data_IF_621803363778
#
_entry.id   IF_621803363778
#
_cell.length_a   1.000
_cell.length_b   1.000
_cell.length_c   1.000
_cell.angle_alpha   90.00
_cell.angle_beta   90.00
_cell.angle_gamma   90.00
#
_symmetry.space_group_name_H-M   'P 1'
#
loop_
_entity.id
_entity.type
_entity.pdbx_description
1 polymer ?
#
# COMPACT_ATOMS: atom_id res chain seq x y z
N UNK A 1 43.99 27.88 30.01
CA UNK A 1 42.66 26.41 29.33
C UNK A 1 41.68 27.23 28.85
N UNK A 2 41.55 28.37 27.68
CA UNK A 2 40.13 28.41 27.58
C UNK A 2 39.66 27.96 26.16
N UNK A 3 37.99 27.09 25.99
CA UNK A 3 37.19 26.11 25.37
C UNK A 3 36.94 27.49 24.28
N UNK A 4 36.55 27.47 23.40
CA UNK A 4 36.46 28.67 22.22
C UNK A 4 35.47 27.32 21.09
N UNK A 5 34.25 27.81 21.55
CA UNK A 5 33.31 26.67 20.37
C UNK A 5 33.27 27.44 19.57
N UNK A 6 33.16 26.77 18.29
CA UNK A 6 32.71 27.57 17.12
C UNK A 6 31.63 26.70 16.55
N UNK A 7 30.71 27.06 16.67
CA UNK A 7 29.30 26.65 15.82
C UNK A 7 29.45 27.36 14.49
N UNK A 8 29.71 26.09 13.62
CA UNK A 8 29.84 26.48 11.95
C UNK A 8 28.46 26.07 11.73
N UNK A 9 27.17 27.31 11.07
CA UNK A 9 26.24 27.02 10.60
C UNK A 9 26.62 26.96 9.35
N UNK A 10 26.23 25.90 8.65
CA UNK A 10 26.11 25.10 7.22
C UNK A 10 25.33 25.17 6.52
N UNK A 11 25.27 26.71 5.80
CA UNK A 11 24.07 26.75 4.64
C UNK A 11 23.56 25.66 4.11
N UNK A 12 22.13 25.46 4.07
CA UNK A 12 21.80 24.64 3.08
C UNK A 12 21.87 25.53 1.70
N UNK A 13 22.58 24.64 0.65
CA UNK A 13 21.88 24.74 -0.98
C UNK A 13 21.66 23.40 -1.65
N UNK A 14 20.49 22.84 -1.65
CA UNK A 14 20.09 22.02 -2.82
C UNK A 14 19.77 22.41 -4.04
N UNK A 15 20.57 22.70 -5.14
CA UNK A 15 19.85 22.92 -6.34
C UNK A 15 18.99 22.30 -6.91
N UNK A 16 17.60 23.36 -7.65
CA UNK A 16 16.58 22.90 -8.27
C UNK A 16 17.06 22.24 -9.36
N UNK A 17 16.99 20.97 -9.50
CA UNK A 17 17.25 20.15 -10.77
C UNK A 17 15.78 20.23 -11.21
N UNK A 18 16.23 20.83 -12.52
CA UNK A 18 15.05 20.56 -13.87
C UNK A 18 14.64 19.11 -13.83
N UNK A 19 13.67 18.65 -13.42
CA UNK A 19 13.76 17.13 -13.96
C UNK A 19 12.52 17.66 -15.45
N UNK A 20 13.31 17.20 -16.20
CA UNK A 20 12.49 17.27 -18.08
C UNK A 20 11.13 15.90 -17.40
N UNK A 21 9.70 16.40 -17.80
CA UNK A 21 9.24 14.99 -17.87
C UNK A 21 9.40 14.06 -19.00
N UNK A 22 10.52 13.72 -18.33
CA UNK A 22 10.71 11.77 -19.16
C UNK A 22 9.08 11.06 -18.83
N UNK A 23 8.21 10.66 -19.36
CA UNK A 23 7.18 9.72 -19.90
C UNK A 23 8.15 8.67 -19.77
N UNK A 24 8.63 8.46 -18.29
CA UNK A 24 9.55 7.00 -17.85
C UNK A 24 8.07 6.23 -16.87
N UNK A 25 7.75 5.30 -17.52
CA UNK A 25 7.02 4.21 -16.49
C UNK A 25 7.84 3.81 -15.42
N UNK A 26 7.76 4.50 -14.31
CA UNK A 26 8.54 4.34 -13.12
C UNK A 26 7.77 3.08 -12.85
N UNK A 27 7.65 1.99 -13.72
CA UNK A 27 7.56 0.36 -12.65
C UNK A 27 8.78 0.39 -11.88
N UNK A 28 8.02 0.90 -10.62
CA UNK A 28 8.73 0.46 -8.69
C UNK A 28 8.62 -0.21 -8.88
N UNK A 29 9.58 -1.27 -9.02
CA UNK A 29 10.16 -2.46 -8.78
C UNK A 29 10.53 -2.24 -6.92
N UNK A 30 9.36 -1.97 -5.84
CA UNK A 30 9.66 -2.06 -4.96
C UNK A 30 8.22 -2.35 -4.17
N UNK A 31 8.13 -3.74 -3.44
CA UNK A 31 7.14 -4.44 -3.50
C UNK A 31 6.25 -3.95 -2.16
N UNK A 32 6.53 -2.72 -1.67
CA UNK A 32 6.53 -1.91 -0.58
C UNK A 32 5.45 -0.64 -1.11
N UNK A 33 5.22 0.11 -2.05
CA UNK A 33 5.03 1.13 -2.36
C UNK A 33 3.53 1.88 -1.83
N UNK A 34 2.35 0.18 -1.66
CA UNK A 34 0.94 0.31 -1.53
C UNK A 34 1.11 -0.73 -0.31
N UNK A 35 0.51 -0.86 1.19
CA UNK A 35 0.46 -1.53 2.09
C UNK A 35 -1.51 -1.21 2.32
N UNK A 36 -1.24 -2.53 1.99
CA UNK A 36 -2.98 -2.82 2.20
C UNK A 36 -3.15 -4.06 3.61
N UNK A 37 -4.40 -3.09 4.27
CA UNK A 37 -4.99 -3.23 5.85
C UNK A 37 -5.89 -3.70 6.01
N UNK A 38 -6.19 -5.58 6.22
CA UNK A 38 -5.06 -6.50 6.20
C UNK A 38 -5.15 -6.79 4.87
N UNK A 39 -3.55 -7.19 4.97
CA UNK A 39 -2.74 -8.14 3.87
C UNK A 39 -3.70 -8.91 2.94
N UNK A 40 -4.19 -9.78 4.42
CA UNK A 40 -5.19 -10.76 3.79
C UNK A 40 -6.91 -10.70 4.25
N UNK A 41 -7.66 -10.45 3.23
CA UNK A 41 -9.46 -9.59 3.66
C UNK A 41 -10.00 -10.97 3.27
N UNK A 42 -11.28 -11.38 3.87
CA UNK A 42 -11.91 -11.77 3.87
C UNK A 42 -13.38 -11.54 2.59
N UNK A 43 -14.37 -12.15 1.80
CA UNK A 43 -15.36 -11.92 1.27
C UNK A 43 -15.61 -10.88 2.16
N UNK A 44 -16.14 -9.39 1.63
CA UNK A 44 -17.60 -8.61 2.36
C UNK A 44 -16.20 -8.03 3.09
N UNK A 45 -15.56 -7.94 3.23
CA UNK A 45 -14.48 -7.02 4.45
C UNK A 45 -14.02 -6.31 3.49
N UNK A 46 -14.11 -4.71 4.86
CA UNK A 46 -13.43 -3.45 4.02
C UNK A 46 -11.70 -3.55 4.49
N UNK A 47 -11.05 -2.71 3.17
CA UNK A 47 -9.56 -3.14 3.69
C UNK A 47 -9.78 -1.36 3.59
N UNK A 48 -8.48 -1.37 4.17
CA UNK A 48 -7.44 0.01 4.04
C UNK A 48 -6.60 -0.15 3.16
N UNK A 49 -5.99 0.90 2.32
CA UNK A 49 -4.98 1.25 1.13
C UNK A 49 -4.26 2.16 1.36
N UNK A 50 -3.03 1.88 1.78
CA UNK A 50 -1.82 2.88 2.12
C UNK A 50 -0.87 3.56 1.43
N UNK A 51 -0.56 4.33 0.85
CA UNK A 51 0.29 4.61 0.22
C UNK A 51 1.73 5.60 0.56
N UNK A 52 3.02 4.93 0.79
CA UNK A 52 3.94 5.68 1.01
C UNK A 52 4.33 7.19 0.81
N UNK A 53 4.72 7.97 1.09
CA UNK A 53 4.55 9.36 0.76
C UNK A 53 3.47 9.87 -0.40
N UNK A 54 2.42 9.36 0.17
CA UNK A 54 0.80 10.01 -0.23
C UNK A 54 -0.01 10.58 0.84
N UNK A 55 0.26 12.13 1.35
CA UNK A 55 0.13 13.11 1.53
C UNK A 55 -1.75 13.77 1.16
N UNK A 56 -2.17 13.20 0.40
CA UNK A 56 -3.72 13.32 -0.25
C UNK A 56 -4.41 12.15 0.22
N UNK A 57 -5.77 12.15 -0.57
CA UNK A 57 -6.26 11.55 -0.72
C UNK A 57 -6.28 9.88 -2.30
N UNK A 58 -5.90 8.90 -1.27
CA UNK A 58 -5.80 7.56 -2.47
C UNK A 58 -6.92 7.20 -2.81
N UNK A 59 -7.25 6.67 -4.29
CA UNK A 59 -7.77 6.23 -4.58
C UNK A 59 -7.57 5.26 -5.04
N UNK A 60 -7.58 3.83 -4.54
CA UNK A 60 -7.78 2.61 -4.96
C UNK A 60 -9.06 1.67 -5.36
N UNK A 61 -8.40 1.09 -6.70
CA UNK A 61 -9.08 0.31 -7.22
C UNK A 61 -8.55 -1.30 -7.55
N UNK A 62 -9.42 -2.46 -7.66
CA UNK A 62 -9.16 -3.70 -7.59
C UNK A 62 -10.16 -4.56 -8.34
N UNK A 63 -10.23 -5.71 -8.81
CA UNK A 63 -10.98 -6.42 -9.28
C UNK A 63 -11.96 -7.04 -7.86
N UNK A 64 -10.94 -7.16 -6.95
CA UNK A 64 -11.81 -7.82 -6.01
C UNK A 64 -12.83 -6.73 -4.89
N UNK A 65 -12.65 -5.40 -5.50
CA UNK A 65 -13.50 -4.50 -5.01
C UNK A 65 -14.23 -4.00 -5.42
N UNK A 66 -15.76 -4.05 -5.17
CA UNK A 66 -17.36 -3.57 -5.12
C UNK A 66 -17.49 -2.50 -4.88
N UNK A 67 -17.60 -1.69 -3.93
CA UNK A 67 -17.47 -0.25 -3.26
C UNK A 67 -16.24 0.82 -2.59
N UNK A 68 -15.40 0.97 -3.62
CA UNK A 68 -14.23 1.96 -2.62
C UNK A 68 -12.91 0.66 -2.80
N UNK A 69 -13.29 0.29 -1.27
CA UNK A 69 -11.89 -0.83 -0.91
C UNK A 69 -13.04 -1.41 -0.14
N UNK A 70 -13.84 -2.02 -0.31
CA UNK A 70 -14.62 -3.25 0.20
C UNK A 70 -14.73 -4.40 -1.05
N UNK A 71 -14.11 -5.15 -0.48
CA UNK A 71 -13.94 -6.59 -0.98
C UNK A 71 -15.65 -7.21 -1.08
N UNK A 72 -15.61 -7.25 -2.69
CA UNK A 72 -16.87 -8.41 -3.12
C UNK A 72 -17.02 -9.95 -2.32
N UNK A 73 -18.75 -10.12 -1.87
CA UNK A 73 -18.97 -11.18 -0.93
C UNK A 73 -18.84 -12.51 -2.07
N UNK A 74 -18.67 -12.40 -3.48
CA UNK A 74 -18.72 -12.84 -4.37
C UNK A 74 -17.35 -13.43 -4.95
N UNK A 75 -16.06 -12.55 -4.80
CA UNK A 75 -15.12 -13.17 -4.93
C UNK A 75 -14.38 -14.40 -4.72
N UNK A 76 -13.29 -14.57 -6.25
CA UNK A 76 -13.17 -16.23 -5.65
C UNK A 76 -11.78 -15.71 -4.74
N UNK A 77 -11.40 -16.50 -3.99
CA UNK A 77 -10.14 -16.42 -3.50
C UNK A 77 -9.09 -16.57 -4.18
N UNK A 78 -7.52 -15.61 -3.58
CA UNK A 78 -6.92 -15.95 -4.18
C UNK A 78 -6.31 -14.38 -4.45
N UNK A 79 -4.56 -14.09 -4.85
CA UNK A 79 -4.05 -12.98 -4.95
C UNK A 79 -4.57 -11.72 -6.08
N UNK A 80 -5.12 -10.30 -5.75
CA UNK A 80 -5.80 -9.86 -6.59
C UNK A 80 -4.52 -8.18 -6.48
N UNK A 81 -4.46 -7.66 -7.71
CA UNK A 81 -3.65 -6.79 -7.97
C UNK A 81 -4.75 -5.48 -7.51
N UNK A 82 -3.98 -5.13 -6.51
CA UNK A 82 -4.44 -3.37 -5.92
C UNK A 82 -4.10 -1.91 -7.05
N UNK A 83 -4.70 -1.25 -7.71
CA UNK A 83 -4.09 -0.03 -8.13
C UNK A 83 -4.73 0.97 -7.44
N UNK A 84 -3.57 1.71 -6.78
CA UNK A 84 -3.54 3.12 -5.76
C UNK A 84 -3.21 4.38 -6.70
N UNK A 85 -3.99 5.17 -7.00
CA UNK A 85 -3.39 6.64 -7.11
C UNK A 85 -3.37 7.30 -6.20
N UNK A 86 -2.56 8.04 -6.54
CA UNK A 86 -2.27 8.98 -5.56
C UNK A 86 -1.28 10.56 -5.96
N UNK A 87 -2.07 11.78 -6.09
CA UNK A 87 -1.30 13.17 -6.41
C UNK A 87 -0.68 13.07 -7.91
N UNK A 88 -1.43 12.05 -9.00
CA UNK A 88 -0.93 11.81 -10.57
C UNK A 88 -0.12 10.64 -10.98
N UNK A 89 0.46 9.83 -9.51
CA UNK A 89 1.21 8.81 -9.44
C UNK A 89 0.11 7.61 -9.30
N UNK A 90 0.39 6.12 -10.01
CA UNK A 90 -0.33 5.53 -10.18
C UNK A 90 0.67 4.24 -9.50
N UNK A 91 0.36 3.67 -8.35
CA UNK A 91 1.42 2.56 -7.29
C UNK A 91 0.65 1.30 -7.38
N UNK A 92 0.91 0.26 -7.42
CA UNK A 92 0.75 -1.21 -7.56
C UNK A 92 1.00 -2.22 -6.32
N UNK A 93 -0.06 -2.70 -5.31
CA UNK A 93 -0.12 -3.51 -4.67
C UNK A 93 -0.44 -4.40 -4.73
N UNK A 94 -0.90 -5.41 -3.68
CA UNK A 94 -1.38 -6.89 -4.07
C UNK A 94 -2.39 -7.11 -2.68
N UNK A 95 -3.61 -7.52 -2.60
CA UNK A 95 -4.15 -8.14 -1.44
C UNK A 95 -4.62 -9.53 -1.88
N UNK A 96 -4.82 -10.50 -0.90
CA UNK A 96 -4.98 -11.27 -0.67
C UNK A 96 -6.71 -11.82 -0.05
N UNK A 97 -7.23 -12.44 -1.15
CA UNK A 97 -9.04 -12.48 -0.50
C UNK A 97 -8.78 -14.01 -0.01
N UNK A 98 -9.08 -14.42 1.13
CA UNK A 98 -9.26 -15.60 2.12
C UNK A 98 -9.79 -16.46 1.33
N UNK A 99 -9.79 -17.27 0.96
CA UNK A 99 -11.06 -18.91 0.83
C UNK A 99 -11.92 -18.73 2.25
N UNK A 100 -12.99 -19.10 1.70
CA UNK A 100 -14.07 -19.71 2.69
C UNK A 100 -13.19 -20.86 3.79
N UNK A 101 -12.86 -20.51 4.70
CA UNK A 101 -12.41 -21.54 5.69
C UNK A 101 -13.52 -22.61 5.44
N UNK A 102 -13.00 -23.66 5.20
CA UNK A 102 -13.26 -24.66 5.39
C UNK A 102 -13.34 -25.15 6.85
N UNK A 103 -13.82 -24.46 8.00
CA UNK A 103 -12.91 -24.73 8.82
C UNK A 103 -13.52 -26.24 9.65
N UNK A 104 -12.15 -26.86 9.62
CA UNK A 104 -12.23 -28.51 9.98
C UNK A 104 -13.29 -28.72 11.15
N UNK A 105 -14.26 -28.91 11.40
CA UNK A 105 -15.29 -28.93 12.69
C UNK A 105 -13.80 -29.16 13.88
N UNK A 106 -13.51 -28.50 14.49
CA UNK A 106 -13.30 -29.22 16.10
C UNK A 106 -13.95 -29.64 16.48
N UNK A 107 -14.35 -31.19 16.35
CA UNK A 107 -15.22 -31.86 17.12
C UNK A 107 -14.23 -32.36 18.42
N UNK A 108 -14.21 -31.59 19.82
CA UNK A 108 -13.62 -32.28 20.89
C UNK A 108 -13.85 -33.79 20.69
N UNK A 109 -12.54 -34.02 20.21
CA UNK A 109 -12.52 -35.68 20.83
C UNK A 109 -12.21 -36.09 21.56
N UNK A 110 -13.30 -36.12 21.99
CA UNK A 110 -13.06 -36.89 23.95
C UNK A 110 -13.53 -38.19 23.89
N UNK A 111 -12.12 -38.71 24.44
CA UNK A 111 -11.84 -39.94 24.80
C UNK A 111 -11.31 -39.94 25.73
#
# INVERSE_FOLDING_TARGET
>A
MRLVSVTVLGTALVAAGLLAPATGEATATGHDAVRVEPEVAMPGQRVEVLVDGCTGGVRATSDAFAEGTTVHRDVKPGDYTVVARCAGRTVRGQVTVAGRMSWPTLLPTNR
#
